data_IF_173495801247
#
_entry.id   IF_173495801247
#
_cell.length_a   1.000
_cell.length_b   1.000
_cell.length_c   1.000
_cell.angle_alpha   90.00
_cell.angle_beta   90.00
_cell.angle_gamma   90.00
#
_symmetry.space_group_name_H-M   'P 1'
#
loop_
_entity.id
_entity.type
_entity.pdbx_description
1 polymer ?
#
# COMPACT_ATOMS: atom_id res chain seq x y z
N UNK A 1 -10.04 14.79 15.33
CA UNK A 1 -9.96 13.31 14.70
C UNK A 1 -8.89 13.22 14.13
N UNK A 2 -8.28 12.14 14.12
CA UNK A 2 -7.04 11.31 12.84
C UNK A 2 -8.11 11.32 11.80
N UNK A 3 -8.90 10.66 12.12
CA UNK A 3 -9.91 10.68 10.31
C UNK A 3 -10.31 11.57 9.79
N UNK A 4 -10.52 12.92 10.70
CA UNK A 4 -11.53 13.89 9.94
C UNK A 4 -10.05 14.92 9.01
N UNK A 5 -9.07 14.94 9.59
CA UNK A 5 -7.81 15.00 9.18
C UNK A 5 -7.34 14.27 7.96
N UNK A 6 -6.90 12.84 8.19
CA UNK A 6 -6.32 12.45 6.90
C UNK A 6 -7.36 11.69 5.60
N UNK A 7 -8.77 11.40 5.89
CA UNK A 7 -9.88 11.63 4.94
C UNK A 7 -11.02 12.00 5.64
N UNK A 8 -11.59 13.60 5.80
CA UNK A 8 -12.89 13.76 6.22
C UNK A 8 -14.17 13.68 4.92
N UNK A 9 -14.76 14.10 5.84
CA UNK A 9 -16.57 13.85 4.66
C UNK A 9 -16.65 14.77 4.01
N UNK A 10 -17.71 15.33 3.10
CA UNK A 10 -17.97 15.98 2.53
C UNK A 10 -18.45 17.60 3.63
N UNK A 11 -19.36 16.71 4.89
CA UNK A 11 -19.52 17.86 5.89
C UNK A 11 -18.57 18.87 6.85
N UNK A 12 -17.39 17.11 6.81
CA UNK A 12 -16.19 17.57 7.87
C UNK A 12 -15.62 18.58 6.94
N UNK A 13 -15.44 18.64 5.64
CA UNK A 13 -14.66 19.88 4.79
C UNK A 13 -14.97 21.43 4.47
N UNK A 14 -16.80 20.90 5.35
CA UNK A 14 -17.43 22.19 5.19
C UNK A 14 -17.29 22.75 6.77
N UNK A 15 -17.23 22.78 7.68
CA UNK A 15 -16.96 22.92 8.93
C UNK A 15 -15.07 23.33 9.35
N UNK A 16 -14.02 22.74 8.84
CA UNK A 16 -12.79 22.95 9.08
C UNK A 16 -11.93 22.82 8.07
N UNK A 17 -10.76 23.87 7.52
CA UNK A 17 -9.56 23.80 6.97
C UNK A 17 -8.46 22.51 7.28
N UNK A 18 -8.65 22.05 8.18
CA UNK A 18 -7.76 21.75 8.76
C UNK A 18 -7.77 20.19 8.64
N UNK A 19 -7.00 19.67 7.06
CA UNK A 19 -7.20 18.82 6.83
C UNK A 19 -6.23 18.34 5.77
N UNK A 20 -5.84 17.35 5.62
CA UNK A 20 -4.68 16.74 4.16
C UNK A 20 -4.87 16.64 3.05
N UNK A 21 -5.08 17.90 1.84
CA UNK A 21 -4.91 18.33 0.80
C UNK A 21 -3.96 17.28 -0.25
N UNK A 22 -3.02 17.04 0.27
CA UNK A 22 -2.09 15.73 -0.45
C UNK A 22 -1.67 16.71 -1.11
N UNK A 23 -1.09 18.11 -1.58
CA UNK A 23 -0.64 18.68 -2.18
C UNK A 23 0.71 18.22 -2.81
N UNK A 24 1.46 17.49 -2.68
CA UNK A 24 2.55 16.72 -2.79
C UNK A 24 2.19 16.14 -4.11
N UNK A 25 0.92 15.64 -4.00
CA UNK A 25 0.81 14.97 -5.34
C UNK A 25 -0.19 15.78 -6.70
N UNK A 26 0.05 16.80 -6.12
CA UNK A 26 -0.70 18.02 -7.19
C UNK A 26 0.00 18.95 -7.67
N UNK A 27 0.83 18.84 -7.97
CA UNK A 27 2.27 19.59 -8.55
C UNK A 27 2.04 20.02 -9.91
N UNK A 28 1.32 18.78 -10.36
CA UNK A 28 0.83 19.20 -11.89
C UNK A 28 -0.03 20.61 -12.38
N UNK A 29 -1.03 20.32 -11.40
CA UNK A 29 -2.58 21.60 -11.30
C UNK A 29 -1.94 22.87 -10.88
N UNK A 30 -0.49 23.34 -10.82
CA UNK A 30 -0.06 23.98 -10.30
C UNK A 30 1.27 25.28 -11.62
N UNK A 31 1.18 24.02 -12.13
CA UNK A 31 2.21 24.95 -13.65
C UNK A 31 1.60 26.68 -13.66
N UNK A 32 2.16 27.33 -13.99
CA UNK A 32 2.18 28.56 -14.59
C UNK A 32 1.79 28.59 -16.07
N UNK A 33 2.36 27.78 -16.95
CA UNK A 33 2.41 27.22 -18.49
C UNK A 33 1.67 25.62 -18.46
N UNK A 34 0.95 25.82 -19.09
CA UNK A 34 -0.22 24.79 -19.51
C UNK A 34 0.42 24.01 -20.76
N UNK A 35 1.69 24.34 -21.21
CA UNK A 35 2.52 23.31 -22.06
C UNK A 35 3.24 22.51 -21.42
N UNK A 36 3.60 22.50 -20.21
CA UNK A 36 4.09 22.01 -18.80
C UNK A 36 3.15 21.35 -18.75
N UNK A 37 2.12 21.49 -18.10
CA UNK A 37 0.73 20.69 -17.68
C UNK A 37 0.60 19.38 -18.65
N UNK A 38 0.71 20.00 -20.37
CA UNK A 38 0.47 18.83 -21.14
C UNK A 38 1.33 17.82 -21.51
N UNK A 39 2.62 17.75 -20.61
CA UNK A 39 4.03 16.41 -20.51
C UNK A 39 3.21 16.05 -19.69
N UNK A 40 2.49 16.19 -19.10
CA UNK A 40 2.48 15.05 -17.89
C UNK A 40 1.14 14.51 -17.70
N UNK A 41 0.12 14.96 -18.54
CA UNK A 41 -0.98 14.50 -18.87
C UNK A 41 -1.34 13.57 -20.14
N UNK A 42 -1.94 12.55 -20.14
CA UNK A 42 -2.25 11.18 -20.95
C UNK A 42 -2.81 11.82 -22.05
N UNK A 43 -3.18 11.42 -23.54
CA UNK A 43 -3.60 11.22 -24.47
C UNK A 43 -5.21 11.15 -24.28
N UNK A 44 -6.07 12.11 -23.96
CA UNK A 44 -7.28 11.95 -23.34
C UNK A 44 -8.05 13.34 -23.01
N UNK A 45 -8.94 13.63 -22.76
CA UNK A 45 -9.74 14.53 -22.98
C UNK A 45 -10.08 15.21 -21.62
N UNK A 46 -9.60 14.34 -20.17
CA UNK A 46 -10.17 14.28 -19.18
C UNK A 46 -8.61 15.71 -18.72
N UNK A 47 -9.15 16.55 -17.61
CA UNK A 47 -8.17 17.79 -17.00
C UNK A 47 -6.94 17.16 -16.33
N UNK A 48 -6.02 17.93 -15.88
CA UNK A 48 -5.12 17.63 -15.26
C UNK A 48 -5.46 17.28 -13.54
N UNK A 49 -6.45 18.58 -13.30
CA UNK A 49 -6.99 18.49 -12.15
C UNK A 49 -7.90 16.94 -11.56
N UNK A 50 -8.07 16.51 -12.52
CA UNK A 50 -9.08 14.67 -12.29
C UNK A 50 -8.05 13.92 -11.87
N UNK A 51 -6.88 13.85 -12.48
CA UNK A 51 -5.84 12.91 -12.45
C UNK A 51 -5.12 13.65 -10.85
N UNK A 52 -4.82 14.80 -10.59
CA UNK A 52 -4.24 14.87 -9.05
C UNK A 52 -5.04 14.62 -7.92
N UNK A 53 -6.37 14.58 -8.36
CA UNK A 53 -7.27 14.54 -7.22
C UNK A 53 -7.67 13.49 -7.14
N UNK A 54 -7.56 12.38 -7.73
CA UNK A 54 -7.47 11.32 -7.81
C UNK A 54 -6.76 10.58 -7.38
N UNK A 55 -5.13 10.77 -7.35
CA UNK A 55 -3.76 10.85 -6.61
C UNK A 55 -4.42 11.11 -5.48
N UNK A 56 -4.80 12.03 -4.74
CA UNK A 56 -4.86 12.56 -3.34
C UNK A 56 -6.06 11.88 -2.76
N UNK A 57 -7.12 11.37 -3.93
CA UNK A 57 -8.12 10.51 -2.84
C UNK A 57 -7.37 9.03 -2.72
N UNK A 58 -6.34 8.30 -3.67
CA UNK A 58 -5.39 7.31 -3.18
C UNK A 58 -4.87 7.00 -2.22
N UNK A 59 -4.06 8.15 -1.81
CA UNK A 59 -3.55 8.59 -0.97
C UNK A 59 -4.22 8.81 0.59
N UNK A 60 -5.46 9.12 0.53
CA UNK A 60 -6.47 9.16 2.04
C UNK A 60 -6.91 7.54 2.14
N UNK A 61 -7.13 6.98 0.96
CA UNK A 61 -7.69 5.73 1.20
C UNK A 61 -6.11 4.51 1.55
N UNK A 62 -5.16 4.71 1.05
CA UNK A 62 -3.87 4.20 1.54
C UNK A 62 -3.94 4.62 3.05
N UNK A 63 -3.88 5.70 3.74
CA UNK A 63 -3.52 5.79 4.93
C UNK A 63 -4.39 5.44 5.95
N UNK A 64 -5.84 5.67 5.85
CA UNK A 64 -6.92 4.77 5.93
C UNK A 64 -6.42 3.43 6.53
N UNK A 65 -6.52 2.55 4.91
CA UNK A 65 -5.85 1.13 5.16
C UNK A 65 -4.23 1.09 6.02
N UNK A 66 -3.29 1.89 5.99
CA UNK A 66 -2.74 1.52 7.09
C UNK A 66 -2.98 1.73 8.94
N UNK A 67 -3.85 2.49 8.79
CA UNK A 67 -4.16 3.06 9.90
C UNK A 67 -5.42 1.87 10.85
N UNK A 68 -6.27 1.12 10.13
CA UNK A 68 -7.21 -0.16 10.16
C UNK A 68 -6.06 -1.35 9.91
N UNK A 69 -4.99 -1.44 9.23
CA UNK A 69 -3.69 -2.29 9.54
C UNK A 69 -2.92 -2.36 11.08
N UNK A 70 -2.51 -1.45 10.95
CA UNK A 70 -1.68 -1.01 12.61
C UNK A 70 -1.38 -0.06 12.92
N UNK A 71 -1.07 0.64 13.83
CA UNK A 71 -0.49 1.36 14.70
C UNK A 71 0.79 1.71 13.96
N UNK A 72 1.78 1.08 13.78
CA UNK A 72 3.39 0.99 13.51
C UNK A 72 3.04 1.50 12.00
N UNK A 73 2.70 0.37 11.45
CA UNK A 73 1.89 0.45 9.49
C UNK A 73 1.41 2.43 9.53
N UNK A 74 0.72 2.37 10.36
CA UNK A 74 0.36 4.21 9.64
C UNK A 74 1.25 5.01 10.34
N UNK A 75 2.10 5.06 11.69
CA UNK A 75 3.09 5.60 11.94
C UNK A 75 4.26 5.71 11.36
N UNK A 76 4.27 4.64 10.65
CA UNK A 76 5.40 4.66 9.80
C UNK A 76 5.39 5.23 8.43
N UNK A 77 3.78 5.22 7.89
CA UNK A 77 3.74 6.25 6.48
C UNK A 77 3.57 7.32 6.78
N UNK A 78 2.63 7.95 7.67
CA UNK A 78 3.08 9.02 7.91
C UNK A 78 4.46 9.81 8.17
N UNK A 79 5.54 8.93 8.39
CA UNK A 79 7.08 8.82 8.62
C UNK A 79 7.36 9.62 6.87
N UNK A 80 6.91 8.59 6.13
CA UNK A 80 7.42 8.86 4.72
C UNK A 80 6.85 9.38 4.21
N UNK A 81 5.69 10.23 4.33
CA UNK A 81 4.46 11.15 4.10
C UNK A 81 5.41 12.37 4.07
N UNK A 82 5.62 12.63 5.64
CA UNK A 82 6.45 13.02 6.14
C UNK A 82 7.65 14.11 5.07
N UNK A 83 8.16 12.95 5.00
CA UNK A 83 9.63 13.06 4.77
C UNK A 83 9.87 13.37 3.15
N UNK A 84 8.97 12.67 2.32
CA UNK A 84 8.66 12.60 1.31
C UNK A 84 7.95 14.52 0.23
N UNK A 85 7.00 15.03 1.51
CA UNK A 85 6.70 16.41 1.71
C UNK A 85 7.96 17.44 1.90
N UNK A 86 8.78 17.24 2.75
CA UNK A 86 10.16 17.71 3.50
C UNK A 86 10.91 17.89 1.67
N UNK A 87 11.34 16.80 0.99
CA UNK A 87 12.04 16.79 -0.11
C UNK A 87 11.12 17.72 -1.05
N UNK A 88 9.61 17.65 -1.14
CA UNK A 88 9.41 18.70 -2.32
C UNK A 88 9.95 19.96 -1.89
N UNK A 89 9.19 20.22 -0.35
CA UNK A 89 9.87 21.85 0.06
C UNK A 89 11.14 22.34 -0.21
N UNK A 90 12.34 20.97 0.03
CA UNK A 90 13.43 21.36 -0.22
C UNK A 90 13.84 21.46 -1.92
N UNK A 91 12.95 20.53 -2.25
CA UNK A 91 13.17 21.19 -4.12
C UNK A 91 12.68 22.59 -4.26
N UNK A 92 11.92 22.73 -4.06
CA UNK A 92 11.15 24.08 -4.03
C UNK A 92 12.07 25.26 -3.69
N UNK A 93 12.76 25.47 -2.40
CA UNK A 93 13.82 25.98 -1.78
C UNK A 93 14.78 26.48 -2.64
N UNK A 94 15.62 25.37 -3.05
CA UNK A 94 16.77 25.21 -4.05
C UNK A 94 16.38 25.81 -5.79
N UNK A 95 15.03 25.81 -6.00
CA UNK A 95 14.79 26.47 -7.38
C UNK A 95 14.71 24.96 -7.92
N UNK A 96 14.91 23.62 -7.50
CA UNK A 96 15.51 22.63 -8.31
C UNK A 96 13.81 21.58 -8.28
N UNK A 97 12.64 21.76 -8.96
CA UNK A 97 11.63 21.01 -8.44
C UNK A 97 11.89 19.73 -9.38
N UNK A 98 11.63 18.32 -9.64
CA UNK A 98 11.51 17.52 -10.59
C UNK A 98 9.85 16.70 -10.30
N UNK A 99 9.83 16.78 -11.51
CA UNK A 99 8.45 15.67 -12.32
C UNK A 99 9.06 14.99 -12.71
N UNK A 100 8.94 13.37 -12.28
CA UNK A 100 9.63 12.61 -13.52
C UNK A 100 8.58 11.03 -12.52
N UNK A 101 7.71 10.71 -13.24
CA UNK A 101 7.09 9.47 -13.37
C UNK A 101 7.85 7.99 -13.27
N UNK A 102 9.29 8.01 -14.37
CA UNK A 102 9.56 7.18 -14.54
C UNK A 102 10.72 7.27 -13.43
N UNK A 103 11.04 7.95 -12.46
CA UNK A 103 12.27 7.88 -11.25
C UNK A 103 11.58 8.61 -9.86
N UNK A 104 11.79 7.23 -9.44
CA UNK A 104 11.77 7.60 -7.68
C UNK A 104 12.63 8.37 -7.07
N UNK A 105 12.25 10.06 -7.01
CA UNK A 105 13.04 11.11 -6.70
C UNK A 105 13.13 11.27 -5.31
N UNK A 106 11.86 10.44 -4.80
CA UNK A 106 12.32 10.45 -3.23
C UNK A 106 13.72 9.23 -2.61
N UNK A 107 13.34 8.21 -3.75
CA UNK A 107 14.52 7.00 -3.04
C UNK A 107 16.07 8.27 -3.57
N UNK A 108 15.73 8.94 -4.77
CA UNK A 108 16.82 9.45 -5.18
C UNK A 108 17.38 10.66 -4.26
N UNK A 109 16.54 11.24 -3.42
CA UNK A 109 16.72 12.32 -2.50
C UNK A 109 16.84 12.03 -1.19
N UNK A 110 17.06 10.40 -0.64
CA UNK A 110 17.73 9.55 0.59
C UNK A 110 18.90 9.72 0.41
N UNK A 111 19.60 11.27 0.84
CA UNK A 111 20.76 11.07 1.23
C UNK A 111 21.58 10.48 2.20
N UNK A 112 21.04 10.19 3.54
CA UNK A 112 21.58 9.63 4.52
C UNK A 112 20.94 8.08 3.61
N UNK A 113 20.61 7.17 3.36
CA UNK A 113 20.53 6.04 2.95
C UNK A 113 21.93 6.08 1.92
N UNK A 114 22.06 6.79 1.12
CA UNK A 114 23.42 6.92 0.02
C UNK A 114 24.67 6.84 0.37
N UNK A 115 24.42 8.26 1.69
CA UNK A 115 25.60 8.24 2.66
C UNK A 115 26.31 6.85 2.96
N UNK A 116 25.58 6.40 3.70
CA UNK A 116 25.27 5.20 4.46
C UNK A 116 26.00 3.67 3.33
N UNK A 117 25.29 3.64 2.04
CA UNK A 117 26.13 3.03 1.08
C UNK A 117 27.24 3.71 0.36
N UNK A 118 27.46 4.62 0.54
CA UNK A 118 28.47 5.43 -0.34
C UNK A 118 29.59 5.52 0.30
N UNK A 119 30.02 5.00 1.97
CA UNK A 119 30.71 5.18 2.65
C UNK A 119 31.38 6.92 2.79
N UNK A 120 30.79 7.82 1.90
CA UNK A 120 31.07 9.20 1.99
C UNK A 120 29.56 10.40 2.51
N UNK A 121 29.84 11.05 3.00
CA UNK A 121 28.76 12.51 3.10
C UNK A 121 28.42 12.89 1.76
N UNK A 122 26.92 12.36 1.10
CA UNK A 122 26.21 12.47 0.14
C UNK A 122 25.48 13.76 0.60
N UNK A 123 25.11 14.88 -0.41
CA UNK A 123 24.78 16.33 -0.59
C UNK A 123 23.23 15.92 -0.87
N UNK A 124 22.16 16.82 -0.62
CA UNK A 124 21.27 17.45 -1.80
C UNK A 124 21.30 17.33 -3.29
N UNK A 125 22.76 18.58 -3.28
CA UNK A 125 23.05 18.36 -4.69
C UNK A 125 23.90 17.10 -5.76
N UNK A 126 24.54 16.53 -4.84
CA UNK A 126 24.60 15.28 -5.16
C UNK A 126 23.78 14.48 -5.73
N UNK A 127 22.52 14.68 -5.41
CA UNK A 127 21.10 13.66 -4.88
C UNK A 127 20.42 14.04 -6.53
N UNK A 128 20.76 15.67 -7.01
CA UNK A 128 19.71 16.14 -7.96
C UNK A 128 20.76 16.01 -9.34
N UNK A 129 22.05 15.86 -9.14
CA UNK A 129 23.06 15.36 -10.16
C UNK A 129 22.82 13.71 -10.36
N UNK A 130 22.63 13.18 -9.33
CA UNK A 130 22.13 11.61 -9.93
C UNK A 130 20.73 11.53 -10.46
N UNK A 131 19.62 11.98 -10.70
CA UNK A 131 18.83 12.52 -10.79
C UNK A 131 18.63 13.16 -12.23
N UNK A 132 19.85 13.97 -12.69
CA UNK A 132 19.58 14.70 -14.00
C UNK A 132 20.40 13.49 -14.57
N UNK A 133 21.33 12.81 -14.20
CA UNK A 133 22.04 11.79 -15.06
C UNK A 133 20.95 10.65 -15.39
N UNK A 134 20.14 10.41 -14.60
CA UNK A 134 19.04 9.29 -14.53
C UNK A 134 17.85 9.58 -16.08
N UNK A 135 17.64 11.45 -15.83
CA UNK A 135 16.41 11.90 -16.94
C UNK A 135 17.63 11.82 -18.21
N UNK A 136 18.74 12.33 -18.23
CA UNK A 136 19.63 12.19 -19.69
C UNK A 136 19.48 10.63 -20.14
N UNK A 137 19.46 10.01 -19.09
CA UNK A 137 19.72 8.51 -19.45
C UNK A 137 18.62 7.97 -20.10
N UNK A 138 17.56 8.38 -20.22
CA UNK A 138 15.97 7.96 -19.86
C UNK A 138 15.86 8.76 -22.02
N UNK A 139 16.11 9.71 -21.57
CA UNK A 139 16.19 10.47 -22.97
C UNK A 139 16.84 10.37 -24.25
N UNK A 140 18.27 9.69 -23.52
CA UNK A 140 19.07 8.93 -24.62
C UNK A 140 18.41 7.34 -25.15
N UNK A 141 17.79 6.63 -24.10
CA UNK A 141 16.82 5.66 -24.21
C UNK A 141 15.89 5.75 -25.35
N UNK A 142 15.05 6.67 -25.44
CA UNK A 142 13.82 7.50 -26.47
C UNK A 142 12.31 6.96 -25.35
N UNK A 143 12.96 7.19 -23.65
CA UNK A 143 11.74 6.60 -22.70
C UNK A 143 11.88 7.81 -22.15
N UNK A 144 11.69 8.90 -22.80
CA UNK A 144 11.12 10.49 -22.91
C UNK A 144 11.35 11.82 -23.58
N UNK A 145 10.65 10.73 -24.63
CA UNK A 145 10.23 11.30 -25.57
C UNK A 145 8.94 12.88 -25.55
N UNK A 146 8.58 12.62 -24.84
CA UNK A 146 7.42 13.42 -24.20
C UNK A 146 8.14 14.74 -23.28
N UNK A 147 9.06 14.28 -23.01
CA UNK A 147 9.58 15.64 -21.75
C UNK A 147 9.06 15.27 -20.47
N UNK A 148 8.13 14.21 -19.97
CA UNK A 148 7.26 13.59 -18.91
C UNK A 148 8.45 13.54 -17.91
N UNK A 149 9.98 13.39 -17.86
CA UNK A 149 10.42 13.43 -16.77
C UNK A 149 11.58 14.57 -17.03
N UNK A 150 11.26 15.19 -15.36
CA UNK A 150 11.72 16.79 -16.27
C UNK A 150 12.11 17.63 -15.16
N UNK A 151 13.18 18.63 -15.08
CA UNK A 151 13.12 19.30 -14.06
C UNK A 151 12.97 21.42 -14.56
N UNK A 152 12.44 21.34 -13.44
CA UNK A 152 11.48 22.71 -13.28
C UNK A 152 12.19 23.73 -12.55
N UNK A 153 11.58 25.10 -12.28
CA UNK A 153 12.41 26.33 -11.28
C UNK A 153 10.76 26.43 -10.35
N UNK A 154 10.98 27.11 -9.39
CA UNK A 154 9.80 27.62 -8.64
C UNK A 154 8.81 28.31 -9.83
N UNK A 155 9.28 29.19 -10.39
CA UNK A 155 8.71 30.39 -11.07
C UNK A 155 7.87 29.36 -12.53
N UNK A 156 8.17 28.38 -13.03
CA UNK A 156 7.30 27.48 -13.42
C UNK A 156 6.03 27.10 -12.55
N UNK A 157 5.53 27.58 -11.35
CA UNK A 157 4.63 26.93 -10.70
C UNK A 157 4.11 27.92 -9.82
N UNK A 158 2.47 27.90 -9.47
CA UNK A 158 1.96 29.09 -8.88
C UNK A 158 2.43 28.93 -7.19
N UNK A 159 2.60 30.13 -6.90
CA UNK A 159 3.56 30.52 -5.52
C UNK A 159 2.11 29.60 -4.73
N UNK A 160 1.16 29.97 -4.60
CA UNK A 160 0.13 29.53 -3.58
C UNK A 160 0.52 27.53 -3.57
N UNK A 161 0.95 27.07 -4.05
CA UNK A 161 1.43 25.68 -4.33
C UNK A 161 2.18 25.35 -2.97
N UNK A 162 3.18 26.04 -3.05
CA UNK A 162 4.18 26.42 -1.41
C UNK A 162 3.63 26.27 -0.53
N UNK A 163 2.72 26.99 -0.41
CA UNK A 163 1.59 27.90 0.74
C UNK A 163 1.24 26.45 1.49
N UNK A 164 0.30 25.36 0.67
CA UNK A 164 -0.38 24.86 0.55
C UNK A 164 0.47 23.71 0.93
N UNK A 165 1.93 23.46 0.25
CA UNK A 165 2.24 22.36 0.62
C UNK A 165 3.01 22.53 2.14
N UNK A 166 2.99 23.84 2.30
CA UNK A 166 3.57 23.91 4.01
C UNK A 166 2.98 23.65 5.03
N UNK A 167 1.72 23.72 4.79
CA UNK A 167 0.40 23.58 5.74
C UNK A 167 0.17 22.03 5.54
N UNK A 168 0.33 20.98 4.85
CA UNK A 168 0.22 19.72 4.61
C UNK A 168 1.05 19.07 5.23
N UNK A 169 2.34 19.77 5.26
CA UNK A 169 3.51 19.36 5.96
C UNK A 169 3.33 19.58 7.52
N UNK A 170 2.67 20.73 7.79
CA UNK A 170 2.60 21.03 9.22
C UNK A 170 1.66 19.79 9.95
N UNK A 171 0.30 19.40 9.43
CA UNK A 171 -0.69 18.62 9.70
C UNK A 171 0.27 17.09 9.60
N UNK A 172 0.74 16.91 8.65
CA UNK A 172 1.49 15.58 8.83
C UNK A 172 2.57 15.31 9.69
N UNK A 173 2.97 16.78 10.26
CA UNK A 173 3.97 16.35 11.37
C UNK A 173 3.32 16.83 12.79
N UNK A 174 2.07 16.80 12.68
CA UNK A 174 1.54 17.09 13.98
C UNK A 174 1.05 15.91 14.10
N UNK A 175 0.66 15.39 13.08
CA UNK A 175 0.02 13.42 12.99
C UNK A 175 0.75 12.80 13.14
N UNK A 176 2.04 13.00 12.96
CA UNK A 176 3.45 11.96 13.32
C UNK A 176 3.49 12.04 14.63
N UNK A 177 3.70 13.33 15.07
CA UNK A 177 4.09 13.10 16.69
C UNK A 177 3.61 12.85 17.81
N UNK A 178 2.22 12.75 17.54
CA UNK A 178 0.86 12.60 17.81
C UNK A 178 0.55 10.68 17.92
N UNK A 179 0.88 10.32 16.92
CA UNK A 179 1.27 8.94 16.82
C UNK A 179 2.19 7.97 17.13
N UNK A 180 3.38 8.43 17.05
CA UNK A 180 4.48 8.10 17.23
C UNK A 180 4.55 8.46 19.07
N UNK A 181 3.92 8.59 19.78
CA UNK A 181 3.94 8.79 20.97
C UNK A 181 2.91 7.68 22.29
N UNK A 182 2.29 7.05 20.62
CA UNK A 182 0.87 6.12 21.46
C UNK A 182 1.61 4.85 21.28
N UNK A 183 2.13 4.06 22.07
CA UNK A 183 2.34 2.52 22.17
C UNK A 183 1.47 1.65 22.30
N UNK A 184 0.43 1.64 22.21
CA UNK A 184 -1.25 0.63 22.15
C UNK A 184 -1.67 0.78 21.14
N UNK A 185 -1.51 -0.24 20.53
CA UNK A 185 -2.42 -0.79 19.55
C UNK A 185 -3.39 -1.68 20.15
N UNK A 186 -5.09 -1.37 20.09
CA UNK A 186 -5.55 -2.32 20.50
C UNK A 186 -5.55 -3.92 19.27
N UNK A 187 -5.74 -3.61 18.51
CA UNK A 187 -5.97 -4.59 17.75
C UNK A 187 -4.88 -5.64 17.37
N UNK A 188 -3.78 -4.89 17.53
CA UNK A 188 -1.73 -5.72 17.98
C UNK A 188 -2.31 -6.59 19.29
N UNK A 189 -2.98 -5.41 20.77
CA UNK A 189 -3.10 -6.13 21.83
C UNK A 189 -4.29 -7.81 21.29
N UNK A 190 -5.23 -7.16 21.17
CA UNK A 190 -5.92 -8.47 20.81
C UNK A 190 -5.45 -9.73 20.29
N UNK A 191 -5.09 -9.18 19.23
CA UNK A 191 -3.76 -10.45 18.55
C UNK A 191 -3.19 -11.27 19.67
N UNK A 192 -1.99 -10.36 20.05
CA UNK A 192 -1.60 -11.02 21.10
C UNK A 192 -2.59 -12.09 22.13
N UNK A 193 -2.79 -11.73 22.68
CA UNK A 193 -3.57 -12.21 23.75
C UNK A 193 -4.41 -13.62 23.33
N UNK A 194 -4.92 -13.48 21.84
CA UNK A 194 -5.53 -14.50 21.35
C UNK A 194 -4.69 -15.82 20.56
N UNK A 195 -3.39 -15.58 20.99
CA UNK A 195 -2.39 -16.59 19.95
C UNK A 195 -2.49 -17.65 20.21
N UNK A 196 -2.61 -17.86 21.82
CA UNK A 196 -2.40 -19.51 22.20
C UNK A 196 -3.91 -19.99 22.37
N UNK A 197 -5.13 -19.03 23.06
CA UNK A 197 -6.20 -19.64 23.56
C UNK A 197 -6.84 -19.99 22.35
N UNK A 198 -7.13 -18.76 21.28
CA UNK A 198 -7.67 -18.79 19.76
C UNK A 198 -7.14 -19.75 18.80
N UNK A 199 -6.24 -18.99 18.35
CA UNK A 199 -5.24 -19.71 16.98
C UNK A 199 -4.49 -20.66 17.13
N UNK A 200 -4.50 -20.91 18.63
CA UNK A 200 -2.90 -22.07 18.95
C UNK A 200 -4.22 -23.07 19.69
N UNK A 201 -5.58 -22.80 19.54
CA UNK A 201 -6.47 -23.99 20.52
C UNK A 201 -6.81 -25.38 20.20
N UNK A 202 -6.06 -26.03 20.68
CA UNK A 202 -5.99 -27.46 20.42
C UNK A 202 -7.27 -28.41 20.18
N UNK A 203 -8.67 -27.70 20.08
CA UNK A 203 -9.67 -28.58 19.73
C UNK A 203 -10.03 -28.12 18.44
N UNK A 204 -9.42 -26.66 17.60
CA UNK A 204 -9.02 -25.91 16.64
C UNK A 204 -8.29 -26.05 15.78
N UNK A 205 -7.31 -25.80 16.28
CA UNK A 205 -5.83 -26.24 15.69
C UNK A 205 -5.44 -27.50 15.77
N UNK A 206 -5.70 -28.52 15.42
CA UNK A 206 -5.09 -29.87 15.17
C UNK A 206 -4.02 -29.89 14.51
N UNK A 207 -3.99 -29.20 13.58
CA UNK A 207 -2.82 -29.40 12.99
C UNK A 207 -1.12 -28.81 13.41
N UNK A 208 -1.41 -27.49 14.36
CA UNK A 208 -0.48 -27.14 15.66
C UNK A 208 0.05 -26.14 14.33
N UNK A 209 -0.91 -25.43 12.77
CA UNK A 209 0.06 -25.03 11.97
C UNK A 209 -1.38 -23.43 11.70
N UNK A 210 -0.60 -22.33 11.23
CA UNK A 210 -1.21 -21.04 11.49
C UNK A 210 -0.93 -20.51 10.42
N UNK A 211 -1.78 -19.75 9.60
CA UNK A 211 -1.57 -18.81 8.30
C UNK A 211 -1.86 -17.44 8.70
N UNK A 212 -1.04 -16.20 8.34
CA UNK A 212 -1.37 -15.29 8.83
C UNK A 212 -1.38 -14.56 7.60
N UNK A 213 -2.52 -13.24 7.02
CA UNK A 213 -2.07 -12.33 6.61
C UNK A 213 -2.31 -11.01 6.56
N UNK A 214 -1.63 -10.14 6.20
CA UNK A 214 -1.72 -8.69 6.64
C UNK A 214 -0.93 -8.28 4.99
N UNK A 215 -1.93 -6.76 5.07
CA UNK A 215 -1.68 -5.98 3.91
C UNK A 215 -0.62 -5.27 3.79
N UNK A 216 0.72 -4.80 5.26
CA UNK A 216 1.40 -4.23 5.31
C UNK A 216 2.83 -4.73 6.04
N UNK A 217 3.57 -4.71 5.54
CA UNK A 217 5.32 -5.35 5.91
C UNK A 217 5.17 -5.17 7.03
N UNK A 218 5.23 -4.06 7.63
CA UNK A 218 5.93 -2.96 9.29
C UNK A 218 4.67 -3.87 9.86
N UNK A 219 3.26 -4.42 9.57
CA UNK A 219 2.40 -5.56 10.31
C UNK A 219 2.99 -7.21 10.55
N UNK A 220 3.46 -6.93 9.26
CA UNK A 220 3.66 -8.73 9.36
C UNK A 220 5.05 -8.58 10.01
N UNK A 221 6.08 -7.88 10.26
CA UNK A 221 7.12 -7.83 10.89
C UNK A 221 6.70 -8.06 12.31
N UNK A 222 5.76 -6.87 13.07
CA UNK A 222 5.34 -6.88 14.23
C UNK A 222 4.78 -8.22 14.46
N UNK A 223 3.71 -8.94 13.74
CA UNK A 223 2.65 -10.34 13.83
C UNK A 223 3.79 -11.31 14.16
N UNK A 224 5.15 -11.26 13.52
CA UNK A 224 6.31 -12.41 13.80
C UNK A 224 6.86 -11.97 14.88
N UNK A 225 7.33 -11.13 15.33
CA UNK A 225 8.02 -10.67 16.76
C UNK A 225 6.94 -11.11 18.10
N UNK A 226 5.38 -11.00 17.81
CA UNK A 226 4.86 -11.60 18.37
C UNK A 226 4.75 -12.71 18.75
N UNK A 227 4.52 -13.62 17.37
CA UNK A 227 4.37 -14.87 17.59
C UNK A 227 5.66 -15.92 17.94
N UNK A 228 7.08 -14.99 17.89
CA UNK A 228 8.10 -15.86 18.27
C UNK A 228 8.23 -15.93 19.59
N UNK A 229 7.60 -14.43 20.24
CA UNK A 229 7.71 -14.12 21.81
C UNK A 229 6.68 -15.22 22.57
N UNK A 230 5.82 -15.86 21.78
CA UNK A 230 4.95 -16.80 22.11
C UNK A 230 5.65 -18.10 22.05
N UNK A 231 7.22 -18.24 21.94
CA UNK A 231 7.63 -19.41 21.74
C UNK A 231 6.90 -20.10 20.55
N UNK A 232 6.75 -19.94 19.39
CA UNK A 232 6.12 -20.31 17.92
C UNK A 232 7.21 -19.84 16.96
N UNK A 233 7.53 -20.34 16.42
CA UNK A 233 8.59 -20.66 15.22
C UNK A 233 7.87 -20.13 13.67
N UNK A 234 8.12 -18.95 13.19
CA UNK A 234 7.22 -17.97 12.58
C UNK A 234 8.62 -17.76 11.19
N UNK A 235 7.66 -18.07 9.69
CA UNK A 235 8.30 -18.23 8.77
C UNK A 235 7.43 -16.58 8.05
N UNK A 236 8.50 -15.54 7.76
CA UNK A 236 8.09 -14.37 7.04
C UNK A 236 8.29 -13.98 5.72
N UNK A 237 7.07 -14.05 5.30
CA UNK A 237 7.01 -13.82 3.63
C UNK A 237 6.51 -12.71 3.17
N UNK A 238 7.46 -12.61 2.13
CA UNK A 238 7.27 -11.33 1.77
C UNK A 238 7.36 -11.58 -0.26
N UNK A 239 6.96 -10.58 -1.06
CA UNK A 239 7.60 -10.47 -2.46
C UNK A 239 8.79 -10.39 -3.03
N UNK A 240 9.41 -9.33 -1.85
CA UNK A 240 11.01 -10.24 -1.63
C UNK A 240 12.25 -11.35 -1.54
N UNK A 241 11.61 -12.28 -0.70
CA UNK A 241 12.24 -13.18 -0.86
C UNK A 241 10.82 -14.51 -0.88
N UNK A 242 10.07 -14.56 -1.69
CA UNK A 242 9.24 -15.27 -1.87
C UNK A 242 9.62 -16.86 -2.90
N UNK A 243 10.16 -16.04 -3.85
CA UNK A 243 10.90 -17.77 -4.87
C UNK A 243 12.19 -17.72 -4.07
N UNK A 244 12.34 -17.60 -3.05
CA UNK A 244 14.13 -17.74 -2.42
C UNK A 244 13.36 -18.92 -1.60
N UNK A 245 12.44 -18.84 -1.19
CA UNK A 245 11.67 -19.48 -0.11
C UNK A 245 10.63 -20.71 -0.04
N UNK A 246 10.14 -20.58 -1.42
CA UNK A 246 9.26 -21.84 -2.28
C UNK A 246 9.52 -23.01 -1.64
N UNK A 247 10.30 -23.80 -1.80
CA UNK A 247 10.93 -25.19 -1.14
C UNK A 247 11.02 -25.06 0.03
N UNK A 248 10.99 -23.83 1.23
CA UNK A 248 10.75 -23.85 2.30
C UNK A 248 9.63 -23.93 2.70
N UNK A 249 8.56 -23.37 2.15
CA UNK A 249 6.68 -23.25 2.20
C UNK A 249 6.47 -24.64 1.72
N UNK A 250 6.85 -25.36 0.76
CA UNK A 250 6.32 -26.43 0.65
C UNK A 250 6.34 -27.80 1.59
N UNK A 251 7.85 -27.57 1.77
CA UNK A 251 8.01 -28.87 3.09
C UNK A 251 7.17 -28.81 4.00
N UNK A 252 7.19 -27.62 4.74
CA UNK A 252 6.67 -26.93 5.55
C UNK A 252 4.79 -26.95 5.62
N UNK A 253 4.62 -26.61 4.75
CA UNK A 253 2.49 -26.21 4.70
C UNK A 253 1.90 -27.07 3.50
N UNK A 254 2.92 -27.64 2.88
CA UNK A 254 2.20 -28.60 1.44
C UNK A 254 1.90 -29.68 2.07
N UNK A 255 0.52 -29.98 1.94
CA UNK A 255 0.24 -31.41 2.27
C UNK A 255 0.36 -32.51 1.37
N UNK A 256 0.70 -31.89 -0.15
CA UNK A 256 1.08 -32.85 -1.19
C UNK A 256 1.95 -32.89 -1.98
N UNK A 257 3.33 -32.06 -0.95
CA UNK A 257 4.51 -32.02 -0.86
C UNK A 257 5.14 -34.02 -1.42
N UNK A 258 5.98 -34.60 -1.73
CA UNK A 258 6.42 -35.52 -2.06
C UNK A 258 7.75 -35.85 -1.85
N UNK A 259 8.15 -34.77 -1.10
CA UNK A 259 9.29 -35.09 -0.47
C UNK A 259 9.08 -35.56 1.38
N UNK A 260 10.27 -35.61 1.88
CA UNK A 260 10.37 -34.94 3.59
C UNK A 260 9.78 -33.98 3.65
N UNK A 261 8.39 -33.85 4.73
CA UNK A 261 7.77 -32.73 5.42
C UNK A 261 9.31 -32.63 6.45
N UNK A 262 9.15 -31.45 6.75
CA UNK A 262 9.76 -30.62 7.65
C UNK A 262 8.29 -30.03 8.81
N UNK A 263 9.13 -29.40 10.02
CA UNK A 263 7.98 -28.58 11.04
C UNK A 263 8.88 -27.95 11.78
N UNK A 264 9.58 -27.28 10.65
CA UNK A 264 10.94 -26.28 11.14
C UNK A 264 9.72 -25.01 11.34
N UNK A 265 8.81 -24.50 10.86
CA UNK A 265 7.84 -23.68 11.16
C UNK A 265 6.29 -23.86 11.60
N UNK A 266 5.92 -23.30 12.88
CA UNK A 266 4.60 -23.65 13.23
C UNK A 266 3.64 -22.18 12.08
N UNK A 267 4.12 -21.20 11.98
CA UNK A 267 3.45 -20.47 11.67
C UNK A 267 3.72 -19.04 10.36
N UNK A 268 3.08 -19.48 9.26
CA UNK A 268 3.39 -18.69 7.98
C UNK A 268 2.88 -16.99 8.37
N UNK A 269 3.67 -16.42 7.87
CA UNK A 269 3.19 -14.79 7.98
C UNK A 269 3.41 -13.89 6.72
N UNK A 270 2.67 -13.76 6.21
CA UNK A 270 2.40 -13.23 4.24
C UNK A 270 1.44 -11.81 4.11
N UNK A 271 2.07 -11.31 3.22
CA UNK A 271 1.25 -10.14 2.29
C UNK A 271 0.71 -11.17 1.36
N UNK A 272 -0.33 -10.41 0.54
CA UNK A 272 -0.87 -10.79 -0.59
C UNK A 272 -0.60 -11.88 -1.52
N UNK A 273 1.04 -12.03 -1.22
CA UNK A 273 2.29 -12.45 -2.34
C UNK A 273 1.54 -14.22 -2.39
N UNK A 274 1.59 -14.54 -0.94
CA UNK A 274 0.88 -16.25 -1.26
C UNK A 274 -0.84 -16.12 -1.15
N UNK A 275 -1.58 -15.14 -2.05
CA UNK A 275 -2.74 -15.38 -1.78
C UNK A 275 -3.40 -16.16 -3.09
N UNK A 276 -1.97 -16.39 -3.76
CA UNK A 276 -1.61 -17.20 -5.34
C UNK A 276 -0.69 -18.13 -5.67
N UNK A 277 -0.81 -18.96 -6.02
CA UNK A 277 0.53 -19.99 -6.44
C UNK A 277 1.07 -20.87 -5.53
N UNK A 278 0.97 -20.96 -4.60
CA UNK A 278 1.14 -22.02 -3.22
C UNK A 278 -0.03 -22.87 -2.74
N UNK A 279 0.28 -23.99 -1.82
CA UNK A 279 -0.24 -25.11 -1.46
C UNK A 279 -0.14 -24.91 0.05
N UNK A 280 -1.33 -24.36 1.13
CA UNK A 280 -0.75 -24.04 2.31
C UNK A 280 -1.74 -24.79 3.37
N UNK A 281 -2.07 -26.59 2.88
CA UNK A 281 -2.86 -26.88 3.58
C UNK A 281 -2.79 -28.17 4.82
N UNK A 282 -1.80 -28.15 5.18
CA UNK A 282 -0.86 -28.62 6.35
C UNK A 282 -1.45 -27.87 7.45
N UNK A 283 -1.70 -26.18 7.39
CA UNK A 283 -2.50 -25.66 8.39
C UNK A 283 -3.93 -25.63 8.27
N UNK A 284 -4.93 -25.30 9.15
CA UNK A 284 -6.41 -25.96 9.33
C UNK A 284 -6.84 -24.29 9.81
N UNK A 285 -5.81 -23.69 10.31
CA UNK A 285 -6.51 -21.76 10.62
C UNK A 285 -6.24 -21.05 9.87
N UNK A 286 -6.30 -20.19 9.83
CA UNK A 286 -5.90 -18.98 8.48
C UNK A 286 -6.50 -17.49 9.94
N UNK A 287 -5.79 -16.76 9.81
CA UNK A 287 -5.96 -15.50 10.27
C UNK A 287 -6.06 -14.24 9.39
N UNK A 288 -7.01 -13.83 9.05
CA UNK A 288 -6.74 -12.34 8.03
C UNK A 288 -6.99 -11.28 8.67
N UNK A 289 -5.62 -10.80 8.86
CA UNK A 289 -5.54 -9.77 10.16
C UNK A 289 -5.67 -8.30 9.53
N UNK A 290 -5.67 -8.06 8.52
CA UNK A 290 -6.17 -7.26 7.67
C UNK A 290 -7.34 -7.62 6.69
N UNK A 291 -8.06 -8.10 6.81
CA UNK A 291 -10.03 -8.78 6.27
C UNK A 291 -9.24 -7.97 4.97
N UNK A 292 -9.09 -8.93 3.49
CA UNK A 292 -9.33 -8.11 2.39
C UNK A 292 -10.58 -7.72 2.41
N UNK A 293 -10.60 -6.23 1.63
CA UNK A 293 -12.30 -5.98 1.14
C UNK A 293 -12.58 -6.17 -0.10
N UNK A 294 -12.07 -7.29 -1.07
CA UNK A 294 -12.31 -8.08 -2.19
C UNK A 294 -12.78 -9.65 -1.37
N UNK A 295 -14.34 -9.97 -1.65
CA UNK A 295 -14.90 -11.16 -1.12
C UNK A 295 -13.82 -12.20 -2.00
N UNK A 296 -13.27 -11.85 -3.48
CA UNK A 296 -12.49 -12.56 -4.23
C UNK A 296 -11.12 -13.25 -3.34
N UNK A 297 -10.65 -11.70 -2.71
CA UNK A 297 -9.35 -12.18 -2.53
C UNK A 297 -9.77 -13.20 -1.30
N UNK A 298 -10.51 -12.99 -0.35
CA UNK A 298 -10.51 -13.57 1.01
C UNK A 298 -10.88 -14.88 -0.02
N UNK A 299 -11.72 -15.39 -0.68
CA UNK A 299 -11.45 -16.56 -0.94
C UNK A 299 -10.60 -17.37 -1.80
N UNK A 300 -9.77 -16.57 -2.23
CA UNK A 300 -8.61 -16.52 -2.72
C UNK A 300 -7.25 -17.25 -1.67
N UNK A 301 -7.29 -16.42 -0.16
CA UNK A 301 -6.51 -16.63 0.82
C UNK A 301 -6.81 -18.04 1.33
N UNK A 302 -8.22 -18.23 1.59
CA UNK A 302 -9.08 -19.02 2.09
C UNK A 302 -8.75 -20.66 1.55
N UNK A 303 -8.66 -20.29 0.42
CA UNK A 303 -8.54 -21.69 -0.41
C UNK A 303 -6.93 -22.07 -0.68
N UNK A 304 -6.32 -21.47 -0.20
CA UNK A 304 -4.61 -21.53 -0.07
C UNK A 304 -4.46 -22.88 1.23
N UNK A 305 -5.50 -22.56 2.08
CA UNK A 305 -5.72 -23.60 3.50
C UNK A 305 -6.64 -24.79 3.30
N UNK A 306 -8.06 -23.83 2.20
CA UNK A 306 -9.23 -25.30 2.49
C UNK A 306 -8.76 -26.12 0.89
N UNK A 307 -8.11 -27.12 1.12
CA UNK A 307 -7.77 -28.07 -0.33
C UNK A 307 -7.78 -29.52 -0.71
N UNK A 308 -8.21 -29.81 -1.57
CA UNK A 308 -8.37 -31.32 -1.78
C UNK A 308 -6.44 -31.62 -1.37
N UNK A 309 -6.87 -32.83 -0.62
CA UNK A 309 -5.61 -33.39 0.40
C UNK A 309 -5.06 -33.13 1.44
N UNK A 310 -6.36 -31.98 1.92
CA UNK A 310 -5.93 -31.65 3.24
C UNK A 310 -6.61 -32.73 4.36
N UNK A 311 -5.77 -33.07 5.69
CA UNK A 311 -5.85 -33.82 6.81
C UNK A 311 -6.78 -33.52 7.33
N UNK A 312 -7.25 -31.96 7.76
CA UNK A 312 -8.34 -31.85 8.51
C UNK A 312 -9.80 -31.27 8.09
N UNK A 313 -10.46 -32.12 9.17
CA UNK A 313 -11.71 -31.74 8.68
C UNK A 313 -12.89 -30.45 8.61
N UNK A 314 -12.03 -29.30 9.07
CA UNK A 314 -11.87 -27.92 9.28
C UNK A 314 -11.19 -27.21 9.16
N UNK A 315 -11.32 -26.35 8.65
CA UNK A 315 -10.46 -24.67 8.15
C UNK A 315 -11.58 -23.65 9.29
N UNK A 316 -10.52 -23.21 10.39
CA UNK A 316 -10.60 -22.09 11.28
C UNK A 316 -10.50 -21.16 10.37
N UNK A 317 -11.69 -19.92 10.04
CA UNK A 317 -10.94 -18.78 9.60
C UNK A 317 -11.39 -17.37 10.66
N UNK A 318 -10.13 -16.52 10.83
CA UNK A 318 -10.54 -15.57 11.44
C UNK A 318 -10.02 -14.14 11.06
N UNK A 319 -11.26 -13.49 11.14
CA UNK A 319 -10.63 -11.97 10.48
C UNK A 319 -10.65 -10.68 11.43
N UNK A 320 -9.88 -9.93 11.54
CA UNK A 320 -10.34 -8.82 11.73
C UNK A 320 -10.79 -7.83 10.98
N UNK A 321 -12.43 -7.05 11.59
CA UNK A 321 -13.10 -6.44 10.44
C UNK A 321 -12.71 -5.05 11.07
N UNK A 322 -12.55 -4.49 10.02
CA UNK A 322 -12.16 -3.18 10.09
C UNK A 322 -13.20 -1.92 10.83
N UNK A 323 -12.69 -0.84 11.16
CA UNK A 323 -13.49 -0.25 12.31
C UNK A 323 -14.96 0.60 11.02
N UNK A 324 -16.08 0.87 12.26
CA UNK A 324 -16.83 1.17 11.81
C UNK A 324 -16.96 2.62 10.83
N UNK A 325 -15.87 3.45 11.11
CA UNK A 325 -15.24 4.78 10.41
C UNK A 325 -14.32 4.30 9.31
N UNK A 326 -13.66 3.16 9.26
CA UNK A 326 -12.93 2.62 8.08
C UNK A 326 -14.00 2.01 7.27
N UNK A 327 -14.30 1.35 7.59
CA UNK A 327 -15.84 0.97 6.43
C UNK A 327 -16.50 1.96 5.89
N UNK A 328 -17.17 2.53 6.53
CA UNK A 328 -17.34 4.16 5.80
C UNK A 328 -16.43 4.79 4.75
N UNK A 329 -15.63 4.87 4.83
CA UNK A 329 -14.58 5.22 4.07
C UNK A 329 -13.86 4.70 2.88
N UNK A 330 -13.90 3.34 3.32
CA UNK A 330 -13.16 2.23 1.98
C UNK A 330 -15.36 1.93 1.29
N UNK A 331 -15.85 1.97 1.51
CA UNK A 331 -17.02 2.23 0.34
C UNK A 331 -17.07 3.22 -0.58
N UNK A 332 -16.23 4.30 0.06
CA UNK A 332 -15.95 5.16 -0.59
C UNK A 332 -15.14 4.92 -1.92
N UNK A 333 -14.10 4.26 -1.11
CA UNK A 333 -12.86 3.54 -2.12
C UNK A 333 -13.19 2.37 -3.11
N UNK A 334 -14.26 1.43 -2.64
CA UNK A 334 -14.60 0.27 -4.10
C UNK A 334 -15.20 1.37 -4.68
N UNK A 335 -15.78 2.35 -4.84
CA UNK A 335 -16.27 2.81 -5.60
C UNK A 335 -15.06 3.68 -6.87
N UNK A 336 -14.01 4.20 -5.79
CA UNK A 336 -12.50 4.85 -6.76
C UNK A 336 -11.66 3.91 -7.29
N UNK A 337 -11.87 2.74 -6.67
CA UNK A 337 -11.23 1.60 -7.28
C UNK A 337 -11.49 0.75 -8.07
N UNK A 338 -13.06 1.12 -8.51
CA UNK A 338 -13.85 0.38 -9.93
C UNK A 338 -13.55 1.36 -10.99
N UNK A 339 -13.61 2.80 -10.59
CA UNK A 339 -13.21 4.00 -11.45
C UNK A 339 -11.97 3.68 -12.10
N UNK A 340 -10.91 3.53 -11.30
CA UNK A 340 -9.55 3.48 -11.17
C UNK A 340 -9.01 2.48 -12.07
N UNK A 341 -9.76 1.47 -12.08
CA UNK A 341 -9.37 -0.33 -12.93
C UNK A 341 -9.50 0.41 -14.19
N UNK A 342 -10.82 0.90 -14.41
CA UNK A 342 -11.02 1.26 -15.65
C UNK A 342 -10.24 2.70 -16.56
N UNK A 343 -9.90 3.45 -15.51
CA UNK A 343 -8.78 4.12 -16.46
C UNK A 343 -6.94 3.42 -16.58
N UNK A 344 -6.84 2.42 -15.90
CA UNK A 344 -5.53 1.80 -16.23
C UNK A 344 -5.53 1.14 -17.64
N UNK A 345 -7.28 0.41 -17.68
CA UNK A 345 -7.19 -0.19 -18.96
C UNK A 345 -7.48 1.07 -20.16
N UNK A 346 -7.87 1.88 -19.85
CA UNK A 346 -7.62 3.30 -21.24
C UNK A 346 -6.31 3.32 -21.12
N UNK A 347 -5.60 3.50 -20.16
CA UNK A 347 -3.92 4.34 -20.20
C UNK A 347 -3.10 3.76 -20.23
N UNK A 348 -2.89 2.14 -20.23
CA UNK A 348 -2.10 0.98 -20.17
C UNK A 348 -0.99 0.81 -19.07
N UNK A 349 -0.36 0.19 -19.32
CA UNK A 349 0.12 -0.46 -17.65
C UNK A 349 1.39 0.43 -16.70
N UNK A 350 1.67 1.94 -17.47
CA UNK A 350 2.56 2.63 -16.75
C UNK A 350 2.15 3.47 -15.66
N UNK A 351 1.09 2.80 -15.31
CA UNK A 351 0.43 3.46 -13.93
C UNK A 351 0.63 2.55 -12.68
N UNK A 352 1.66 1.73 -12.30
CA UNK A 352 2.04 1.50 -11.57
C UNK A 352 2.80 2.09 -10.27
N UNK A 353 2.05 3.10 -9.70
CA UNK A 353 1.95 4.55 -9.01
C UNK A 353 2.38 3.53 -7.65
N UNK A 354 1.81 3.22 -6.97
CA UNK A 354 1.29 2.26 -5.30
C UNK A 354 2.01 0.92 -4.67
N UNK A 355 2.05 -0.03 -5.79
CA UNK A 355 3.04 -1.17 -5.61
C UNK A 355 3.51 -1.74 -7.27
N UNK A 356 4.60 -2.28 -6.51
CA UNK A 356 4.82 -2.97 -7.71
C UNK A 356 4.28 -4.57 -7.86
N UNK A 357 3.24 -4.74 -6.56
CA UNK A 357 2.36 -5.98 -6.53
C UNK A 357 1.40 -5.59 -7.24
N UNK A 358 0.63 -4.61 -7.43
CA UNK A 358 -0.50 -4.49 -8.33
C UNK A 358 -0.79 -5.02 -9.76
N UNK A 359 -1.64 -6.16 -9.50
CA UNK A 359 -1.95 -7.29 -10.73
C UNK A 359 -3.21 -6.68 -11.35
N UNK A 360 -3.27 -6.04 -12.73
CA UNK A 360 -4.41 -5.89 -13.34
C UNK A 360 -4.69 -7.00 -13.94
N UNK A 361 -6.31 -7.07 -12.88
CA UNK A 361 -7.53 -7.85 -13.30
C UNK A 361 -8.03 -7.23 -14.11
N UNK A 362 -8.52 -7.77 -15.72
CA UNK A 362 -8.80 -7.40 -17.12
C UNK A 362 -10.64 -8.09 -16.57
N UNK A 363 -11.15 -6.94 -15.81
CA UNK A 363 -12.27 -7.37 -15.89
C UNK A 363 -13.37 -6.32 -16.78
N UNK A 364 -14.52 -7.07 -17.74
CA UNK A 364 -15.08 -6.55 -18.46
C UNK A 364 -15.69 -5.17 -18.29
N UNK A 365 -15.35 -4.12 -18.74
CA UNK A 365 -15.45 -2.62 -18.40
C UNK A 365 -16.39 -2.20 -19.28
N UNK A 366 -17.27 -2.71 -20.22
CA UNK A 366 -18.39 -2.64 -20.54
C UNK A 366 -19.54 -2.60 -20.09
N UNK A 367 -19.63 -3.36 -19.17
CA UNK A 367 -20.77 -3.59 -18.37
C UNK A 367 -20.38 -2.38 -16.54
N UNK A 368 -19.22 -2.53 -16.64
CA UNK A 368 -19.27 -1.61 -15.28
C UNK A 368 -19.59 0.49 -16.20
N UNK A 369 -19.56 0.35 -16.86
CA UNK A 369 -20.08 2.09 -17.08
C UNK A 369 -21.13 2.44 -17.21
N UNK A 370 -22.09 1.56 -17.64
CA UNK A 370 -23.86 1.86 -18.38
C UNK A 370 -24.48 1.37 -17.15
N UNK A 371 -23.99 1.20 -15.46
CA UNK A 371 -24.48 1.31 -14.06
C UNK A 371 -25.18 0.21 -14.19
N UNK A 372 -25.35 -0.85 -14.34
CA UNK A 372 -25.69 -2.41 -14.74
C UNK A 372 -24.97 -2.93 -13.32
N UNK A 373 -25.58 -3.73 -12.71
CA UNK A 373 -25.04 -4.52 -11.57
C UNK A 373 -24.16 -5.56 -11.83
N UNK A 374 -23.08 -5.90 -12.16
CA UNK A 374 -22.86 -7.22 -12.21
C UNK A 374 -23.46 -8.17 -12.19
N UNK A 375 -23.46 -9.19 -12.77
CA UNK A 375 -24.12 -10.50 -12.46
C UNK A 375 -23.62 -11.46 -11.19
N UNK A 376 -21.85 -11.31 -10.54
CA UNK A 376 -21.61 -11.55 -9.45
C UNK A 376 -22.45 -10.68 -8.30
N UNK A 377 -22.62 -9.49 -8.37
CA UNK A 377 -23.32 -8.59 -7.29
C UNK A 377 -24.70 -9.35 -6.90
N UNK A 378 -25.46 -9.85 -7.99
CA UNK A 378 -26.65 -10.44 -7.73
C UNK A 378 -26.59 -11.82 -6.79
N UNK A 379 -25.35 -12.59 -7.04
CA UNK A 379 -25.23 -14.09 -6.13
C UNK A 379 -24.65 -13.32 -4.68
N UNK A 380 -24.37 -12.41 -4.28
CA UNK A 380 -24.19 -12.02 -3.33
C UNK A 380 -24.75 -11.55 -1.89
N UNK A 381 -26.56 -10.81 -3.03
CA UNK A 381 -27.33 -10.76 -1.85
C UNK A 381 -28.00 -11.91 -1.60
N UNK A 382 -28.06 -12.97 -2.43
CA UNK A 382 -28.76 -14.65 -2.31
C UNK A 382 -28.19 -15.37 -1.60
N UNK A 383 -27.30 -15.25 -0.47
CA UNK A 383 -26.59 -16.06 -0.07
C UNK A 383 -26.35 -15.60 1.79
#
# INVERSE_FOLDING_TARGET
>A
DTMTIIAPTEAEKLQTDEWLKYFRYRAIEYFTDPANERKHTGRGNRGVNDVAKQLATIMQILLVKRLESSFTAFTQSLLNLRRYTENMIKMWENDTIFVCPQIDVNKELDYEAKTLKRGKRVSFNDCVEDIRAKITKLTEQGRNEKGQNAEYNRKDFKEEYYIQLKEDFRLISNLYDRWAKNPQDPKFDAFKENIKPELFNPQKNTSGKLVIFSEAINTVQSLARAVKAKGYKALVITAANRDEMEHTIEENFDANYEGVWKDDYNVIITTEVLAEGVNLHRANVILNYDTPWNSTRLMQRIGRVNRIGSKEPFVYVYNFMPSAEGDAQIQLVRKAHTKLQSFHVLFGEDSKIFSEEESVVHYDIAKAVDGEESPLQKYVYEL
#
